data_IF_946615127370
#
_entry.id   IF_946615127370
#
_cell.length_a   1.000
_cell.length_b   1.000
_cell.length_c   1.000
_cell.angle_alpha   90.00
_cell.angle_beta   90.00
_cell.angle_gamma   90.00
#
_symmetry.space_group_name_H-M   'P 1'
#
loop_
_entity.id
_entity.type
_entity.pdbx_description
1 polymer ?
#
# COMPACT_ATOMS: atom_id res chain seq x y z
N UNK A 1 -19.81 -10.89 -4.25
CA UNK A 1 -19.93 -11.92 -5.60
C UNK A 1 -18.71 -13.11 -4.37
N UNK A 2 -17.55 -13.56 -3.76
CA UNK A 2 -17.36 -14.64 -3.02
C UNK A 2 -18.16 -14.76 -2.00
N UNK A 3 -18.74 -13.35 -1.12
CA UNK A 3 -20.11 -13.94 -0.43
C UNK A 3 -21.03 -14.67 -0.74
N UNK A 4 -21.19 -15.03 -1.81
CA UNK A 4 -22.34 -15.84 -2.38
C UNK A 4 -22.17 -16.74 -3.70
N UNK A 5 -20.80 -17.13 -4.09
CA UNK A 5 -20.34 -17.80 -4.99
C UNK A 5 -18.94 -18.90 -4.56
N UNK A 6 -18.52 -19.61 -4.66
CA UNK A 6 -17.61 -20.24 -4.52
C UNK A 6 -16.67 -20.14 -5.92
N UNK A 7 -15.72 -20.65 -6.14
CA UNK A 7 -15.04 -20.02 -7.78
C UNK A 7 -13.65 -21.14 -7.05
N UNK A 8 -13.11 -22.13 -8.45
CA UNK A 8 -11.88 -22.60 -8.87
C UNK A 8 -11.04 -22.16 -9.71
N UNK A 9 -10.48 -20.89 -9.18
CA UNK A 9 -9.41 -19.83 -10.35
C UNK A 9 -7.74 -20.55 -9.61
N UNK A 10 -7.44 -21.65 -9.18
CA UNK A 10 -6.23 -22.34 -8.86
C UNK A 10 -5.34 -21.53 -9.76
N UNK A 11 -4.98 -21.31 -11.15
CA UNK A 11 -4.43 -21.16 -12.24
C UNK A 11 -4.45 -19.75 -12.78
N UNK A 12 -5.53 -18.63 -11.71
CA UNK A 12 -5.50 -17.26 -11.85
C UNK A 12 -5.19 -16.59 -10.93
N UNK A 13 -3.78 -15.28 -11.54
CA UNK A 13 -3.74 -14.40 -10.40
C UNK A 13 -5.00 -13.56 -9.72
N UNK A 14 -4.93 -13.06 -8.80
CA UNK A 14 -6.74 -12.28 -8.82
C UNK A 14 -5.46 -11.29 -7.84
N UNK A 15 -5.53 -10.15 -8.38
CA UNK A 15 -4.88 -8.58 -7.71
C UNK A 15 -6.15 -7.74 -7.36
N UNK A 16 -5.98 -7.26 -6.12
CA UNK A 16 -6.63 -6.03 -5.91
C UNK A 16 -5.79 -4.56 -5.57
N UNK A 17 -6.66 -3.48 -6.18
CA UNK A 17 -5.62 -2.30 -6.68
C UNK A 17 -5.96 -0.99 -5.65
N UNK A 18 -6.62 -1.73 -4.35
CA UNK A 18 -6.77 -0.37 -3.19
C UNK A 18 -8.28 -0.65 -2.38
N UNK A 19 -8.44 0.14 -1.73
CA UNK A 19 -9.21 0.20 -0.42
C UNK A 19 -10.79 0.53 -0.69
N UNK A 20 -11.99 0.43 -0.20
CA UNK A 20 -13.34 0.35 -0.17
C UNK A 20 -13.62 1.71 -0.70
N UNK A 21 -13.24 2.26 -0.46
CA UNK A 21 -13.24 4.31 -0.47
C UNK A 21 -14.85 4.63 0.09
N UNK A 22 -14.98 3.89 1.13
CA UNK A 22 -16.16 4.35 2.02
C UNK A 22 -17.20 3.40 1.81
N UNK A 23 -17.54 2.78 1.19
CA UNK A 23 -18.73 2.05 0.11
C UNK A 23 -19.37 0.95 1.59
N UNK A 24 -18.38 0.13 2.21
CA UNK A 24 -18.40 -0.60 3.39
C UNK A 24 -17.71 -0.13 4.58
N UNK A 25 -17.78 -0.78 5.34
CA UNK A 25 -16.87 -0.89 6.70
C UNK A 25 -15.52 -1.45 5.96
N UNK A 26 -14.19 -0.85 5.81
CA UNK A 26 -13.13 -1.28 5.55
C UNK A 26 -12.84 -2.16 6.45
N UNK A 27 -12.21 -3.48 5.49
CA UNK A 27 -11.52 -4.39 6.53
C UNK A 27 -10.16 -4.19 6.15
N UNK A 28 -9.39 -4.75 7.48
CA UNK A 28 -8.20 -4.89 7.15
C UNK A 28 -7.48 -6.12 6.16
N UNK A 29 -6.34 -5.92 5.60
CA UNK A 29 -5.84 -6.25 4.34
C UNK A 29 -5.80 -7.83 4.24
N UNK A 30 -5.45 -8.34 5.47
CA UNK A 30 -5.60 -9.46 6.03
C UNK A 30 -6.92 -10.23 5.80
N UNK A 31 -8.10 -10.06 6.51
CA UNK A 31 -8.95 -10.05 6.46
C UNK A 31 -9.92 -10.19 5.13
N UNK A 32 -9.67 -9.14 4.44
CA UNK A 32 -10.11 -8.97 2.99
C UNK A 32 -9.59 -10.35 1.99
N UNK A 33 -7.91 -10.41 2.14
CA UNK A 33 -6.98 -11.31 1.23
C UNK A 33 -7.93 -12.74 2.14
N UNK A 34 -7.97 -13.10 3.08
CA UNK A 34 -8.34 -14.45 3.21
C UNK A 34 -9.42 -14.71 2.83
N UNK A 35 -10.66 -14.05 3.09
CA UNK A 35 -11.92 -13.83 2.15
C UNK A 35 -11.83 -14.05 0.66
N UNK A 36 -10.87 -13.44 -0.04
CA UNK A 36 -10.79 -13.57 -1.23
C UNK A 36 -10.09 -14.59 -1.83
N UNK A 37 -9.45 -14.84 -1.15
CA UNK A 37 -8.38 -16.39 -1.63
C UNK A 37 -9.50 -17.29 -1.48
N UNK A 38 -10.32 -17.53 -0.30
CA UNK A 38 -11.14 -18.71 -0.05
C UNK A 38 -11.94 -18.72 -1.16
N UNK A 39 -12.80 -17.71 -1.52
CA UNK A 39 -13.66 -17.11 -2.33
C UNK A 39 -13.44 -17.67 -3.61
N UNK A 40 -12.30 -17.30 -4.24
CA UNK A 40 -11.95 -17.37 -5.47
C UNK A 40 -11.19 -19.07 -6.01
N UNK A 41 -11.19 -19.64 -4.46
CA UNK A 41 -10.05 -20.77 -4.41
C UNK A 41 -8.55 -20.32 -4.78
N UNK A 42 -8.13 -19.70 -4.78
CA UNK A 42 -6.44 -19.51 -4.66
C UNK A 42 -5.96 -19.38 -3.26
N UNK A 43 -4.58 -19.41 -3.91
CA UNK A 43 -3.81 -19.54 -2.62
C UNK A 43 -3.41 -18.25 -2.02
N UNK A 44 -3.10 -17.27 -2.98
CA UNK A 44 -2.71 -15.76 -2.96
C UNK A 44 -3.60 -14.66 -3.46
N UNK A 45 -4.12 -13.79 -2.57
CA UNK A 45 -4.14 -12.12 -3.46
C UNK A 45 -3.25 -11.01 -3.67
N UNK A 46 -2.52 -10.96 -4.59
CA UNK A 46 -1.84 -9.71 -5.37
C UNK A 46 -2.51 -8.32 -4.60
N UNK A 47 -1.38 -7.88 -4.46
CA UNK A 47 -1.86 -6.19 -4.52
C UNK A 47 -1.54 -5.38 -5.70
N UNK A 48 -1.86 -4.13 -5.99
CA UNK A 48 -1.23 -3.32 -6.35
C UNK A 48 -1.33 -2.16 -5.67
N UNK A 49 0.33 -1.24 -5.61
CA UNK A 49 0.40 -0.08 -5.00
C UNK A 49 0.61 1.09 -6.04
N UNK A 50 -0.41 2.04 -6.82
CA UNK A 50 -0.56 2.96 -7.67
C UNK A 50 -1.38 3.99 -6.68
N UNK A 51 -1.15 5.53 -7.84
CA UNK A 51 -2.08 6.22 -7.66
C UNK A 51 -1.69 7.10 -9.27
N UNK A 52 -2.82 7.80 -9.30
CA UNK A 52 -3.22 8.69 -10.87
C UNK A 52 -1.54 9.73 -11.05
N UNK A 53 -1.38 9.94 -9.93
CA UNK A 53 0.23 10.85 -9.81
C UNK A 53 1.26 10.02 -10.42
N UNK A 54 1.48 8.43 -10.00
CA UNK A 54 2.21 7.67 -10.58
C UNK A 54 2.19 7.25 -11.74
N UNK A 55 3.58 7.05 -12.48
CA UNK A 55 3.42 6.01 -14.13
C UNK A 55 4.01 4.89 -13.52
N UNK A 56 4.57 4.55 -12.07
CA UNK A 56 4.99 3.02 -12.20
C UNK A 56 3.96 2.72 -10.86
N UNK A 57 3.59 1.63 -10.72
CA UNK A 57 2.94 0.62 -9.51
C UNK A 57 4.18 -0.18 -9.01
N UNK A 58 4.15 -0.72 -7.75
CA UNK A 58 4.62 -1.37 -6.84
C UNK A 58 3.79 -2.67 -6.84
N UNK A 59 4.42 -3.68 -6.70
CA UNK A 59 3.12 -5.28 -6.66
C UNK A 59 3.41 -5.72 -5.19
N UNK A 60 2.73 -6.78 -4.74
CA UNK A 60 2.89 -7.34 -3.35
C UNK A 60 2.09 -9.24 -4.18
N UNK A 61 2.87 -9.57 -3.64
CA UNK A 61 2.63 -10.98 -4.20
C UNK A 61 2.01 -11.64 -2.67
N UNK A 62 1.42 -11.53 -2.27
CA UNK A 62 0.56 -11.36 -0.80
C UNK A 62 1.70 -11.03 0.80
N UNK A 63 0.94 -10.74 1.21
CA UNK A 63 1.46 -10.41 3.11
C UNK A 63 1.41 -8.95 3.05
N UNK A 64 1.19 -8.16 1.73
CA UNK A 64 1.39 -6.61 1.86
C UNK A 64 2.48 -6.35 1.93
N UNK A 65 3.66 -6.70 1.43
CA UNK A 65 5.29 -6.52 1.09
C UNK A 65 4.87 -5.75 0.02
N UNK A 66 4.95 -4.82 -0.82
CA UNK A 66 5.57 -3.99 -1.74
C UNK A 66 6.97 -3.96 -2.50
N UNK A 67 6.76 -4.63 -3.75
CA UNK A 67 8.29 -4.68 -4.51
C UNK A 67 8.08 -3.61 -5.39
N UNK A 68 9.18 -2.76 -5.40
CA UNK A 68 9.24 -1.28 -6.67
C UNK A 68 9.60 -2.02 -7.97
N UNK A 69 9.64 -1.38 -9.08
CA UNK A 69 10.39 -1.69 -10.51
C UNK A 69 11.60 -0.62 -10.13
N UNK A 70 12.70 -1.22 -10.77
CA UNK A 70 14.28 -0.50 -10.80
C UNK A 70 14.22 1.20 -10.86
N UNK A 71 13.42 1.55 -11.74
CA UNK A 71 13.27 2.95 -11.54
C UNK A 71 12.36 3.99 -10.82
N UNK A 72 11.88 3.00 -9.78
CA UNK A 72 10.75 3.79 -8.68
C UNK A 72 11.41 3.65 -6.98
N UNK A 73 11.70 4.09 -6.57
CA UNK A 73 12.24 4.12 -5.30
C UNK A 73 11.45 4.60 -3.94
N UNK A 74 11.12 4.07 -2.87
CA UNK A 74 10.67 4.72 -1.74
C UNK A 74 11.11 5.09 -0.75
N UNK A 75 10.83 5.93 -0.02
CA UNK A 75 11.37 6.60 1.00
C UNK A 75 10.15 6.96 2.17
N UNK A 76 10.43 6.94 3.69
CA UNK A 76 9.87 7.31 4.60
C UNK A 76 10.36 8.56 5.35
N UNK A 77 9.71 9.73 5.72
CA UNK A 77 9.84 10.67 6.49
C UNK A 77 9.33 10.62 7.48
N UNK A 78 9.57 11.36 8.61
CA UNK A 78 9.06 11.75 9.74
C UNK A 78 7.19 12.34 9.56
N UNK A 79 6.66 11.87 10.23
CA UNK A 79 5.52 12.35 10.49
C UNK A 79 5.13 13.92 10.87
N UNK A 80 5.69 14.01 11.53
CA UNK A 80 6.04 15.74 11.68
C UNK A 80 7.23 16.77 11.03
N UNK A 81 8.45 16.37 10.96
CA UNK A 81 9.04 16.84 10.05
C UNK A 81 9.40 16.24 8.74
N UNK A 82 8.70 17.06 7.43
CA UNK A 82 8.69 16.14 6.42
C UNK A 82 10.49 16.63 5.87
N UNK A 83 11.56 16.89 5.98
CA UNK A 83 13.10 17.53 5.88
C UNK A 83 13.54 15.94 6.30
N UNK A 84 13.37 15.26 7.49
CA UNK A 84 13.72 13.89 7.68
C UNK A 84 12.98 12.51 7.42
N UNK A 85 14.35 12.15 6.92
CA UNK A 85 14.19 10.76 6.37
C UNK A 85 14.45 9.33 7.45
N UNK A 86 14.11 8.90 7.74
CA UNK A 86 13.67 7.58 8.64
C UNK A 86 14.57 6.44 7.98
N UNK A 87 15.03 5.71 8.94
CA UNK A 87 16.10 4.47 8.30
C UNK A 87 15.02 3.62 8.40
N UNK A 88 15.29 2.45 7.18
CA UNK A 88 14.48 0.99 7.66
C UNK A 88 13.80 0.80 8.53
N UNK A 89 12.64 -0.40 8.58
CA UNK A 89 11.84 -0.32 9.57
C UNK A 89 11.30 0.84 10.84
N UNK A 90 11.81 1.77 9.98
CA UNK A 90 10.61 2.98 10.87
C UNK A 90 9.34 3.66 9.81
N UNK A 91 8.57 3.23 10.88
CA UNK A 91 7.08 4.14 10.00
C UNK A 91 7.28 5.66 9.89
N UNK A 92 6.60 6.42 8.99
CA UNK A 92 7.03 7.77 8.60
C UNK A 92 6.16 8.02 7.00
N UNK A 93 5.10 8.66 6.49
CA UNK A 93 4.98 8.89 5.36
C UNK A 93 5.74 8.37 4.39
N UNK A 94 5.38 7.81 2.78
CA UNK A 94 5.95 7.29 2.26
C UNK A 94 6.19 8.81 1.07
N UNK A 95 7.30 8.92 0.64
CA UNK A 95 8.17 9.74 -0.56
C UNK A 95 8.23 8.87 -1.63
N UNK A 96 7.95 9.06 -3.03
CA UNK A 96 8.15 8.15 -3.92
C UNK A 96 9.24 9.08 -5.00
N UNK A 97 9.71 8.43 -5.17
CA UNK A 97 10.91 9.07 -6.64
C UNK A 97 10.44 7.90 -7.54
N UNK A 98 9.91 8.49 -8.72
CA UNK A 98 9.00 7.54 -9.77
C UNK A 98 10.26 8.16 -11.45
N UNK A 99 10.97 7.50 -11.62
CA UNK A 99 12.19 8.17 -12.84
C UNK A 99 11.32 7.82 -14.17
N UNK A 100 10.15 6.77 -14.03
CA UNK A 100 9.03 7.08 -15.41
C UNK A 100 8.65 8.22 -15.33
N UNK A 101 8.49 8.83 -14.78
CA UNK A 101 7.43 10.26 -14.40
C UNK A 101 8.26 11.39 -14.34
N UNK A 102 9.67 11.61 -15.12
CA UNK A 102 10.42 12.51 -14.55
C UNK A 102 9.93 13.89 -15.96
N UNK A 103 9.28 13.06 -17.02
CA UNK A 103 8.55 14.82 -17.79
C UNK A 103 7.47 15.53 -16.69
N UNK A 104 6.58 15.04 -15.91
CA UNK A 104 5.53 15.43 -14.98
C UNK A 104 6.07 15.89 -13.51
N UNK A 105 5.97 14.89 -12.70
CA UNK A 105 6.37 14.76 -11.56
C UNK A 105 7.27 13.31 -10.95
N UNK A 106 8.25 13.69 -11.31
CA UNK A 106 9.10 12.25 -10.42
C UNK A 106 9.15 12.20 -8.78
N UNK A 107 8.84 13.32 -8.03
CA UNK A 107 8.98 13.14 -7.02
C UNK A 107 7.61 13.59 -5.98
N UNK A 108 6.86 12.56 -5.17
CA UNK A 108 5.87 12.81 -4.72
C UNK A 108 6.05 13.05 -3.36
N UNK A 109 5.43 13.57 -2.33
CA UNK A 109 5.09 13.29 -0.84
C UNK A 109 3.93 12.68 -0.51
N UNK A 110 3.75 11.91 -0.46
CA UNK A 110 2.37 11.45 -0.47
C UNK A 110 1.58 11.38 1.53
N UNK A 111 0.65 11.07 1.55
CA UNK A 111 -0.62 11.31 3.10
C UNK A 111 -0.19 9.59 3.74
N UNK A 112 0.50 8.47 2.78
CA UNK A 112 0.01 7.14 2.88
C UNK A 112 1.55 7.25 3.85
N UNK A 113 1.19 6.28 5.20
CA UNK A 113 2.16 5.68 6.35
C UNK A 113 2.59 4.16 6.00
N UNK A 114 3.66 4.05 5.84
CA UNK A 114 4.39 3.32 5.77
C UNK A 114 5.73 3.09 6.39
N UNK A 115 6.10 1.92 5.75
CA UNK A 115 7.52 1.17 6.72
C UNK A 115 8.26 0.43 5.62
N UNK A 116 9.79 1.29 5.43
CA UNK A 116 10.36 0.17 4.64
C UNK A 116 11.08 -0.94 4.76
N UNK A 117 11.18 -1.62 4.04
CA UNK A 117 12.05 -3.09 4.20
C UNK A 117 12.97 -3.25 3.28
N UNK A 118 14.19 -4.17 3.86
CA UNK A 118 15.35 -4.69 2.77
C UNK A 118 15.15 -4.66 1.58
N UNK A 119 15.84 -4.84 0.80
CA UNK A 119 15.65 -5.31 -0.94
C UNK A 119 14.61 -4.05 -1.65
N UNK A 120 14.47 -3.16 -1.55
CA UNK A 120 13.85 -1.67 -2.13
C UNK A 120 12.25 -2.29 -1.68
N UNK A 121 11.72 -3.05 -0.73
CA UNK A 121 10.68 -3.09 -0.20
C UNK A 121 10.01 -2.53 0.84
N UNK A 122 8.87 -2.11 0.52
CA UNK A 122 8.01 -1.59 1.46
C UNK A 122 6.38 -2.13 2.03
N UNK A 123 5.97 -1.73 3.31
CA UNK A 123 4.53 -2.13 3.37
C UNK A 123 3.78 -1.12 3.93
N UNK A 124 2.56 -1.10 3.02
CA UNK A 124 1.16 0.41 3.25
C UNK A 124 0.54 0.14 4.70
N UNK A 125 0.57 0.51 5.47
CA UNK A 125 -0.02 1.04 6.93
C UNK A 125 -1.32 1.92 7.06
N UNK A 126 -1.65 2.65 6.58
CA UNK A 126 -2.44 3.30 6.18
C UNK A 126 -2.34 4.95 5.68
N UNK A 127 -3.54 5.36 6.10
CA UNK A 127 -3.22 7.38 5.19
C UNK A 127 -3.38 7.65 6.64
N UNK A 128 -2.55 9.10 6.38
CA UNK A 128 -2.71 9.97 7.58
C UNK A 128 -3.83 10.74 7.22
N UNK A 129 -5.10 11.08 8.04
CA UNK A 129 -5.83 11.96 7.64
C UNK A 129 -5.83 13.12 8.54
N UNK A 130 -5.43 14.43 7.72
CA UNK A 130 -5.23 15.45 8.42
C UNK A 130 -6.41 16.28 9.32
N UNK A 131 -7.61 15.37 9.20
CA UNK A 131 -8.80 15.79 10.24
C UNK A 131 -8.22 15.59 11.97
N UNK A 132 -7.50 13.87 11.69
CA UNK A 132 -7.60 13.47 12.91
C UNK A 132 -6.22 14.12 13.80
N UNK A 133 -5.59 15.44 12.85
CA UNK A 133 -3.72 16.13 13.32
C UNK A 133 -4.92 17.02 14.67
N UNK A 134 -5.80 16.96 14.76
CA UNK A 134 -6.01 18.59 16.03
C UNK A 134 -6.03 17.77 16.73
N UNK A 135 -6.00 16.28 17.54
CA UNK A 135 -5.87 16.27 19.13
C UNK A 135 -4.27 15.06 19.28
N UNK A 136 -3.50 15.34 20.13
CA UNK A 136 -2.67 14.23 20.86
C UNK A 136 -2.89 13.40 20.86
N UNK A 137 -3.32 12.20 20.01
CA UNK A 137 -3.65 10.40 20.02
C UNK A 137 -3.55 10.65 18.76
N UNK A 138 -1.83 10.07 18.51
CA UNK A 138 -1.83 8.88 17.88
C UNK A 138 -1.95 7.47 18.73
N UNK A 139 -3.38 7.09 18.61
CA UNK A 139 -3.65 5.73 19.14
C UNK A 139 -3.07 4.63 18.07
N UNK A 140 -1.94 4.10 18.03
CA UNK A 140 -1.60 3.36 17.86
C UNK A 140 -1.91 1.52 18.21
N UNK A 141 -2.98 1.20 17.46
CA UNK A 141 -3.89 0.10 18.35
C UNK A 141 -2.95 -1.32 17.42
#
# INVERSE_FOLDING_TARGET
LVEQYSFDLKHTLIMETGGMKGRRKELIREDLHEQLATGFGVEHIHSEYGMTELLSQAYSKGEGLFSCPPWMQVFTRDTTDPFTFLTEGMMGNLNIMDLANRESCAFIATQDLGRLHPKNQFEVLGRVDHSDIRGCNLLVY
#
